data_IF_941226975485
#
_entry.id   IF_941226975485
#
_cell.length_a   1.000
_cell.length_b   1.000
_cell.length_c   1.000
_cell.angle_alpha   90.00
_cell.angle_beta   90.00
_cell.angle_gamma   90.00
#
_symmetry.space_group_name_H-M   'P 1'
#
loop_
_entity.id
_entity.type
_entity.pdbx_description
1 polymer ?
#
# COMPACT_ATOMS: atom_id res chain seq x y z
N UNK A 1 -3.87 -3.16 -20.80
CA UNK A 1 -3.53 -2.45 -21.60
C UNK A 1 -3.71 -1.28 -20.95
N UNK A 2 -2.66 -0.44 -20.34
CA UNK A 2 -2.40 1.10 -20.52
C UNK A 2 -2.61 1.81 -21.51
N UNK A 3 -3.73 2.51 -21.62
CA UNK A 3 -3.61 3.77 -22.63
C UNK A 3 -2.83 4.34 -23.54
N UNK A 4 -2.29 3.86 -24.44
CA UNK A 4 -0.48 5.02 -24.54
C UNK A 4 -1.11 6.21 -25.42
N UNK A 5 -0.39 6.98 -24.43
CA UNK A 5 -0.76 8.72 -24.73
C UNK A 5 -0.18 9.05 -26.26
N UNK A 6 -0.83 9.48 -27.28
CA UNK A 6 -0.79 10.32 -28.35
C UNK A 6 -0.08 11.29 -28.15
N UNK A 7 0.89 11.92 -28.03
CA UNK A 7 1.83 13.11 -27.51
C UNK A 7 1.62 13.43 -29.12
N UNK A 8 1.94 13.03 -30.05
CA UNK A 8 1.79 13.77 -31.85
C UNK A 8 0.21 14.88 -31.89
N UNK A 9 -1.15 14.28 -31.55
CA UNK A 9 -1.94 14.82 -31.61
C UNK A 9 -1.79 16.27 -30.52
N UNK A 10 -1.39 15.58 -29.36
CA UNK A 10 -0.80 17.37 -28.38
C UNK A 10 0.03 18.53 -28.80
N UNK A 11 0.80 18.21 -29.63
CA UNK A 11 1.81 18.88 -30.26
C UNK A 11 1.20 19.60 -31.38
N UNK A 12 0.87 19.01 -32.50
CA UNK A 12 -0.41 19.62 -33.28
C UNK A 12 -1.47 20.65 -33.01
N UNK A 13 -1.99 20.41 -31.54
CA UNK A 13 -2.96 21.14 -30.39
C UNK A 13 -1.97 22.30 -30.39
N UNK A 14 -1.07 21.91 -29.48
CA UNK A 14 -0.46 23.78 -29.44
C UNK A 14 0.11 24.19 -30.50
N UNK A 15 0.61 23.74 -31.38
CA UNK A 15 1.20 24.66 -32.66
C UNK A 15 0.27 25.27 -33.36
N UNK A 16 -0.89 24.80 -33.64
CA UNK A 16 -2.35 25.68 -34.60
C UNK A 16 -2.86 26.50 -33.91
N UNK A 17 -2.75 26.83 -32.08
CA UNK A 17 -3.42 27.83 -31.96
C UNK A 17 -3.01 29.11 -31.95
N UNK A 18 -1.61 29.06 -31.95
CA UNK A 18 -0.79 30.27 -31.74
C UNK A 18 -0.09 31.19 -33.40
N UNK A 19 -0.46 32.06 -33.94
CA UNK A 19 0.28 33.31 -34.97
C UNK A 19 1.02 34.39 -34.23
N UNK A 20 2.40 34.12 -34.78
CA UNK A 20 3.27 35.40 -34.70
C UNK A 20 2.73 36.76 -33.82
N UNK A 21 1.56 37.38 -34.10
CA UNK A 21 1.49 38.48 -33.93
C UNK A 21 1.12 38.67 -32.54
N UNK A 22 1.16 37.97 -31.39
CA UNK A 22 0.54 38.35 -29.92
C UNK A 22 2.02 38.35 -29.64
N UNK A 23 3.07 38.40 -29.91
CA UNK A 23 4.58 38.07 -28.71
C UNK A 23 4.96 39.68 -28.56
N UNK A 24 4.35 40.61 -28.80
CA UNK A 24 4.71 42.02 -28.60
C UNK A 24 4.68 42.75 -27.50
N UNK A 25 2.94 42.32 -26.28
CA UNK A 25 2.99 43.28 -25.59
C UNK A 25 2.74 43.08 -24.10
N UNK A 26 2.79 41.46 -24.00
CA UNK A 26 2.84 40.79 -23.11
C UNK A 26 3.53 40.87 -21.42
N UNK A 27 3.01 41.01 -20.23
CA UNK A 27 3.44 40.99 -19.35
C UNK A 27 4.41 40.18 -18.76
N UNK A 28 5.66 40.05 -17.48
CA UNK A 28 6.68 39.07 -17.33
C UNK A 28 5.98 37.56 -17.09
N UNK A 29 4.71 37.66 -16.61
CA UNK A 29 4.50 36.21 -16.44
C UNK A 29 4.02 35.72 -17.49
N UNK A 30 3.24 36.58 -18.53
CA UNK A 30 3.07 35.82 -20.21
C UNK A 30 4.23 35.21 -21.07
N UNK A 31 5.04 36.12 -20.78
CA UNK A 31 6.40 35.73 -21.05
C UNK A 31 7.27 34.91 -20.77
N UNK A 32 6.61 34.11 -19.26
CA UNK A 32 7.04 32.98 -18.50
C UNK A 32 6.67 31.86 -18.88
N UNK A 33 4.96 31.95 -19.05
CA UNK A 33 3.84 31.40 -19.53
C UNK A 33 4.62 30.42 -20.96
N UNK A 34 5.01 31.04 -21.85
CA UNK A 34 5.33 31.33 -22.88
C UNK A 34 6.26 30.17 -23.13
N UNK A 35 7.41 30.53 -22.78
CA UNK A 35 9.18 29.81 -22.61
C UNK A 35 8.54 28.18 -22.11
N UNK A 36 7.73 28.48 -21.25
CA UNK A 36 7.20 26.96 -20.31
C UNK A 36 6.25 26.14 -21.90
N UNK A 37 5.70 26.52 -22.45
CA UNK A 37 4.80 26.01 -23.43
C UNK A 37 5.80 25.34 -24.73
N UNK A 38 6.82 26.19 -25.00
CA UNK A 38 7.42 26.20 -26.29
C UNK A 38 8.46 24.64 -25.75
N UNK A 39 8.84 24.92 -24.50
CA UNK A 39 10.16 23.92 -23.99
C UNK A 39 9.84 22.88 -23.75
N UNK A 40 8.53 22.61 -23.59
CA UNK A 40 7.50 21.25 -22.76
C UNK A 40 7.16 20.53 -24.42
N UNK A 41 6.54 21.27 -25.75
CA UNK A 41 6.19 21.14 -27.01
C UNK A 41 7.44 20.30 -27.49
N UNK A 42 8.75 21.09 -27.52
CA UNK A 42 10.40 20.37 -28.20
C UNK A 42 10.66 19.03 -27.61
N UNK A 43 10.39 19.20 -25.84
CA UNK A 43 10.69 17.91 -25.51
C UNK A 43 9.72 16.71 -25.50
N UNK A 44 8.73 16.89 -26.00
CA UNK A 44 7.82 15.64 -26.36
C UNK A 44 7.43 15.48 -27.71
N UNK A 45 8.26 16.76 -28.82
CA UNK A 45 8.80 16.24 -30.01
C UNK A 45 10.03 15.12 -30.58
N UNK A 46 11.17 15.72 -29.37
CA UNK A 46 11.96 15.34 -29.74
C UNK A 46 12.48 13.45 -28.63
N UNK A 47 11.58 12.91 -28.00
CA UNK A 47 11.53 12.16 -27.23
C UNK A 47 10.46 11.55 -26.97
N UNK A 48 9.57 10.71 -27.90
CA UNK A 48 8.16 10.10 -27.79
C UNK A 48 7.98 9.44 -26.67
N UNK A 49 8.77 8.18 -26.82
CA UNK A 49 8.86 7.12 -25.97
C UNK A 49 9.16 7.55 -24.24
N UNK A 50 9.88 8.59 -24.10
CA UNK A 50 10.68 9.01 -22.68
C UNK A 50 9.48 9.22 -21.93
N UNK A 51 9.70 8.60 -20.24
CA UNK A 51 8.52 8.69 -19.31
C UNK A 51 8.31 10.06 -19.06
N UNK A 52 6.92 9.71 -18.70
CA UNK A 52 6.77 11.96 -18.16
C UNK A 52 7.15 11.77 -16.96
N UNK A 53 8.19 11.10 -15.67
CA UNK A 53 8.60 11.26 -15.43
C UNK A 53 10.39 11.90 -15.57
N UNK A 54 10.98 11.36 -16.58
CA UNK A 54 12.21 11.88 -17.27
C UNK A 54 12.11 13.22 -18.00
N UNK A 55 10.52 13.62 -18.58
CA UNK A 55 10.16 14.80 -19.29
C UNK A 55 10.24 15.65 -18.12
N UNK A 56 10.12 15.72 -16.47
CA UNK A 56 9.76 16.40 -15.89
C UNK A 56 10.72 16.74 -15.31
N UNK A 57 11.99 15.64 -15.27
CA UNK A 57 13.17 16.25 -14.52
C UNK A 57 14.04 17.01 -15.30
N UNK A 58 13.95 16.93 -16.62
CA UNK A 58 14.42 17.73 -17.77
C UNK A 58 13.77 19.42 -17.82
N UNK A 59 12.33 19.23 -17.94
CA UNK A 59 11.65 20.78 -17.54
C UNK A 59 12.35 21.30 -16.27
N UNK A 60 12.48 20.61 -14.97
CA UNK A 60 13.10 21.29 -14.04
C UNK A 60 14.29 21.61 -14.20
N UNK A 61 15.26 20.61 -14.54
CA UNK A 61 16.82 21.58 -14.94
C UNK A 61 16.89 22.65 -15.70
N UNK A 62 16.00 22.58 -16.76
CA UNK A 62 16.05 24.00 -17.60
C UNK A 62 15.23 24.97 -16.77
N UNK A 63 14.21 25.16 -16.71
CA UNK A 63 13.77 26.16 -15.73
C UNK A 63 14.57 26.60 -14.13
N UNK A 64 15.65 26.01 -13.50
CA UNK A 64 16.46 26.27 -12.65
C UNK A 64 17.60 27.00 -13.66
N UNK A 65 18.18 26.79 -14.50
CA UNK A 65 18.58 27.34 -15.52
C UNK A 65 18.45 28.61 -16.18
N UNK A 66 17.03 28.87 -16.07
CA UNK A 66 16.37 29.73 -15.89
C UNK A 66 16.54 30.91 -15.20
N UNK A 67 16.59 30.35 -13.67
CA UNK A 67 16.57 30.89 -12.47
C UNK A 67 14.72 31.13 -11.85
N UNK A 68 14.47 29.83 -12.31
CA UNK A 68 12.52 30.08 -12.30
C UNK A 68 12.39 29.18 -11.05
N UNK A 69 12.70 28.58 -10.23
CA UNK A 69 13.42 27.73 -9.23
C UNK A 69 14.23 27.38 -8.86
N UNK A 70 14.12 27.52 -7.19
CA UNK A 70 15.23 27.34 -6.38
C UNK A 70 15.67 25.78 -5.68
N UNK A 71 15.84 24.81 -6.98
CA UNK A 71 16.04 23.56 -6.40
C UNK A 71 14.77 22.62 -6.10
N UNK A 72 13.66 22.95 -6.06
CA UNK A 72 12.68 22.18 -5.17
C UNK A 72 11.67 21.60 -6.39
N UNK A 73 12.13 20.75 -6.78
CA UNK A 73 11.27 19.55 -7.53
C UNK A 73 9.64 19.73 -7.38
N UNK A 74 9.20 19.78 -6.25
CA UNK A 74 8.00 20.43 -6.04
C UNK A 74 7.18 21.50 -6.44
N UNK A 75 8.34 22.46 -6.34
CA UNK A 75 8.00 23.84 -6.55
C UNK A 75 7.44 23.79 -8.26
N UNK A 76 8.00 23.24 -9.45
CA UNK A 76 8.30 22.96 -10.42
C UNK A 76 7.07 22.35 -10.81
N UNK A 77 6.74 21.00 -10.09
CA UNK A 77 5.34 20.88 -10.61
C UNK A 77 4.06 21.59 -10.00
N UNK A 78 4.10 22.35 -8.64
CA UNK A 78 3.36 23.24 -8.61
C UNK A 78 3.24 24.58 -9.59
N UNK A 79 4.07 25.17 -10.57
CA UNK A 79 3.92 26.02 -11.30
C UNK A 79 3.46 25.71 -12.59
N UNK A 80 4.19 24.52 -13.06
CA UNK A 80 3.20 23.48 -14.20
C UNK A 80 1.75 23.15 -14.11
N UNK A 81 1.21 22.53 -13.32
CA UNK A 81 0.12 22.29 -13.24
C UNK A 81 -0.71 23.24 -12.24
N UNK A 82 -0.62 24.23 -12.00
CA UNK A 82 -1.43 25.89 -11.71
C UNK A 82 -1.00 26.71 -12.74
N UNK A 83 -0.03 26.27 -13.89
CA UNK A 83 -0.39 27.08 -15.48
C UNK A 83 -1.34 25.93 -16.11
N UNK A 84 -1.22 24.65 -16.39
CA UNK A 84 -2.08 24.02 -16.99
C UNK A 84 -3.66 24.37 -16.73
N UNK A 85 -3.38 24.47 -15.30
CA UNK A 85 -5.19 24.62 -14.72
C UNK A 85 -5.83 25.75 -15.21
N UNK A 86 -5.17 27.20 -15.03
CA UNK A 86 -5.15 28.51 -15.86
C UNK A 86 -5.89 28.48 -17.12
N UNK A 87 -5.04 27.63 -17.63
CA UNK A 87 -5.52 27.57 -19.08
C UNK A 87 -7.01 26.63 -19.38
N UNK A 88 -8.02 27.83 -19.36
CA UNK A 88 -9.60 27.32 -19.58
C UNK A 88 -9.61 26.48 -20.96
N UNK A 89 -8.49 26.00 -21.71
CA UNK A 89 -8.96 25.63 -22.89
C UNK A 89 -8.13 24.36 -23.77
N UNK A 90 -7.37 23.92 -22.25
CA UNK A 90 -6.43 22.46 -23.44
C UNK A 90 -6.91 21.26 -22.88
N UNK A 91 -7.64 20.71 -24.02
CA UNK A 91 -8.35 19.68 -23.83
C UNK A 91 -7.07 18.35 -23.63
N UNK A 92 -6.73 18.43 -22.30
CA UNK A 92 -5.85 17.08 -21.98
C UNK A 92 -6.63 16.03 -21.34
N UNK A 93 -6.18 14.75 -22.66
CA UNK A 93 -6.54 13.40 -21.87
C UNK A 93 -6.96 13.28 -20.35
N UNK A 94 -7.86 12.41 -19.80
CA UNK A 94 -8.35 12.61 -18.65
C UNK A 94 -7.26 11.96 -17.54
N UNK A 95 -6.40 10.95 -17.94
CA UNK A 95 -5.39 10.32 -17.82
C UNK A 95 -3.99 11.48 -17.68
N UNK A 96 -3.86 12.33 -18.21
CA UNK A 96 -2.90 13.33 -18.30
C UNK A 96 -3.43 14.48 -17.20
N UNK A 97 -4.53 14.58 -17.70
CA UNK A 97 -4.87 15.72 -15.95
C UNK A 97 -4.98 14.89 -14.70
N UNK A 98 -5.30 13.53 -14.67
CA UNK A 98 -4.93 12.79 -13.36
C UNK A 98 -3.44 13.07 -12.99
N UNK A 99 -2.88 12.39 -14.25
CA UNK A 99 -1.40 12.47 -13.54
C UNK A 99 -0.62 13.84 -13.45
N UNK A 100 -0.86 15.06 -14.18
CA UNK A 100 -0.16 16.06 -13.25
C UNK A 100 -0.71 16.57 -12.58
N UNK A 101 -2.17 16.34 -11.59
CA UNK A 101 -3.11 16.51 -10.65
C UNK A 101 -2.00 15.66 -9.58
N UNK A 102 -1.89 14.83 -10.03
CA UNK A 102 -0.95 13.81 -8.51
C UNK A 102 0.39 14.44 -8.30
N UNK A 103 0.81 15.01 -9.74
CA UNK A 103 2.19 15.15 -9.24
C UNK A 103 2.36 17.07 -8.51
N UNK A 104 1.16 18.00 -8.97
CA UNK A 104 0.56 18.73 -8.96
C UNK A 104 0.65 18.73 -6.99
N UNK A 105 -0.27 17.40 -6.71
CA UNK A 105 -0.47 17.13 -5.24
C UNK A 105 0.33 16.41 -3.94
N UNK A 106 1.45 16.03 -4.80
CA UNK A 106 2.76 15.20 -4.11
C UNK A 106 3.47 16.57 -3.28
N UNK A 107 3.52 17.89 -4.12
CA UNK A 107 4.64 18.51 -3.93
C UNK A 107 4.33 19.84 -3.26
N UNK A 108 2.73 20.13 -3.28
CA UNK A 108 2.50 20.80 -2.34
C UNK A 108 1.72 21.18 -0.93
N UNK A 109 2.50 21.41 0.14
CA UNK A 109 1.90 21.19 1.52
C UNK A 109 0.90 22.16 1.29
N UNK A 110 -0.32 21.16 1.85
CA UNK A 110 -1.95 21.78 2.37
C UNK A 110 -1.83 23.01 2.27
N UNK A 111 -0.97 23.72 3.62
CA UNK A 111 -0.94 24.62 4.08
C UNK A 111 -0.68 26.31 2.61
N UNK A 112 -0.29 25.98 1.36
CA UNK A 112 -0.55 26.97 0.80
C UNK A 112 -1.55 27.41 -0.51
N UNK A 113 -2.33 26.29 -0.56
CA UNK A 113 -3.69 26.23 -0.99
C UNK A 113 -4.29 27.13 0.00
N UNK A 114 -3.83 27.18 1.24
CA UNK A 114 -5.06 28.04 1.61
C UNK A 114 -4.76 29.43 2.36
N UNK A 115 -3.25 29.51 1.92
CA UNK A 115 -2.90 31.17 2.00
C UNK A 115 -3.03 32.03 1.07
N UNK A 116 -3.44 31.95 -0.46
CA UNK A 116 -3.67 32.77 -1.53
C UNK A 116 -5.16 32.89 -1.56
N UNK A 117 -6.36 31.97 -1.08
CA UNK A 117 -7.20 32.13 -1.46
C UNK A 117 -8.18 32.56 0.07
N UNK A 118 -7.67 32.79 1.16
CA UNK A 118 -8.42 33.68 2.52
C UNK A 118 -7.90 35.13 2.38
N UNK A 119 -7.11 35.61 1.24
CA UNK A 119 -7.03 36.96 1.61
C UNK A 119 -7.88 37.66 0.58
N UNK A 120 -8.82 37.38 -0.02
CA UNK A 120 -9.36 38.26 -0.98
C UNK A 120 -11.47 37.78 -0.35
N UNK A 121 -11.89 36.82 0.28
CA UNK A 121 -13.26 36.18 0.46
C UNK A 121 -14.31 36.35 -0.52
N UNK A 122 -13.24 35.74 -1.82
CA UNK A 122 -14.06 35.54 -2.73
C UNK A 122 -13.50 33.92 -2.91
N UNK A 123 -14.54 33.51 -2.58
CA UNK A 123 -15.03 31.59 -2.68
C UNK A 123 -15.00 31.81 -4.58
N UNK A 124 -13.98 30.61 -4.46
CA UNK A 124 -14.31 30.46 -6.33
C UNK A 124 -15.30 30.12 -6.77
N UNK A 125 -16.10 30.49 -8.00
CA UNK A 125 -17.21 30.23 -8.62
C UNK A 125 -17.32 28.93 -8.33
N UNK A 126 -18.47 28.56 -7.87
CA UNK A 126 -18.77 26.93 -8.20
C UNK A 126 -18.46 26.23 -6.43
N UNK A 127 -18.16 27.09 -5.44
CA UNK A 127 -17.74 26.32 -3.97
C UNK A 127 -18.43 26.85 -3.36
N UNK A 128 -19.28 26.12 -2.69
CA UNK A 128 -20.58 25.96 -1.55
C UNK A 128 -20.03 25.91 -0.07
N UNK A 129 -20.49 26.38 1.18
CA UNK A 129 -19.71 26.01 2.28
C UNK A 129 -21.26 25.08 3.20
N UNK A 130 -21.26 23.96 3.32
CA UNK A 130 -22.57 23.84 3.90
C UNK A 130 -22.17 23.49 5.60
N UNK A 131 -22.53 23.92 6.32
CA UNK A 131 -22.73 24.31 8.05
C UNK A 131 -23.78 23.94 8.46
N UNK A 132 -23.94 22.73 9.71
CA UNK A 132 -24.78 22.42 10.31
C UNK A 132 -24.50 22.59 11.87
N UNK A 133 -25.58 22.24 12.62
CA UNK A 133 -24.76 21.92 14.31
C UNK A 133 -23.99 20.88 14.45
N UNK A 134 -23.74 19.69 13.30
CA UNK A 134 -22.71 18.74 14.01
C UNK A 134 -21.94 18.20 12.75
N UNK A 135 -22.01 18.74 11.44
CA UNK A 135 -21.35 18.83 10.50
C UNK A 135 -20.87 20.27 9.81
N UNK A 136 -19.58 20.53 8.95
CA UNK A 136 -19.09 21.78 8.36
C UNK A 136 -18.43 21.26 6.70
N UNK A 137 -18.77 21.46 5.90
CA UNK A 137 -17.53 20.68 4.70
C UNK A 137 -17.82 21.61 3.85
N UNK A 138 -17.31 21.31 2.74
CA UNK A 138 -17.14 22.38 1.41
C UNK A 138 -17.96 21.44 -0.27
N UNK A 139 -18.27 21.91 -0.60
CA UNK A 139 -19.08 21.11 -2.06
C UNK A 139 -18.98 22.18 -3.14
N UNK A 140 -18.40 21.29 -4.12
CA UNK A 140 -18.98 21.52 -5.84
C UNK A 140 -19.06 20.87 -6.41
N UNK A 141 -19.78 22.09 -7.66
CA UNK A 141 -20.51 21.48 -8.63
C UNK A 141 -19.16 20.77 -10.00
N UNK A 142 -19.44 19.34 -10.10
CA UNK A 142 -18.68 18.84 -11.10
C UNK A 142 -20.13 18.04 -11.63
N UNK A 143 -19.72 17.88 -13.28
CA UNK A 143 -21.02 17.51 -14.43
C UNK A 143 -22.20 17.11 -13.71
N UNK A 144 -22.51 18.44 -13.15
CA UNK A 144 -24.03 18.45 -12.73
C UNK A 144 -24.59 17.95 -11.32
N UNK A 145 -23.25 17.56 -10.50
CA UNK A 145 -23.26 16.93 -9.25
C UNK A 145 -22.53 17.86 -8.42
N UNK A 146 -22.88 17.60 -7.15
CA UNK A 146 -22.45 18.12 -5.46
C UNK A 146 -21.44 17.67 -5.28
N UNK A 147 -20.15 17.47 -5.14
CA UNK A 147 -18.98 16.51 -4.51
C UNK A 147 -18.46 17.67 -3.46
N UNK A 148 -17.89 16.41 -2.50
CA UNK A 148 -17.46 17.24 -1.10
C UNK A 148 -15.65 17.76 -1.68
N UNK A 149 -15.48 18.88 -1.48
CA UNK A 149 -14.07 18.81 -1.62
C UNK A 149 -13.85 20.21 -0.48
N UNK A 150 -12.27 20.72 -0.30
CA UNK A 150 -11.52 21.50 0.88
C UNK A 150 -11.74 20.77 2.04
N UNK A 151 -12.00 21.34 3.31
CA UNK A 151 -12.07 20.62 4.83
C UNK A 151 -13.37 19.95 4.74
N UNK A 152 -13.19 19.00 5.90
CA UNK A 152 -14.20 18.44 6.41
C UNK A 152 -14.77 18.33 7.76
N UNK A 153 -15.28 18.90 8.51
CA UNK A 153 -14.79 18.38 10.04
C UNK A 153 -16.89 17.85 10.57
N UNK A 154 -16.47 16.60 11.35
CA UNK A 154 -17.92 16.68 12.19
C UNK A 154 -17.36 16.51 13.35
N UNK A 155 -18.31 16.70 14.41
CA UNK A 155 -18.95 17.01 16.04
C UNK A 155 -19.74 15.61 16.28
N UNK A 156 -19.38 15.32 17.28
CA UNK A 156 -20.41 14.22 18.21
C UNK A 156 -21.47 15.47 18.39
N UNK A 157 -22.85 14.46 19.13
CA UNK A 157 -24.13 14.99 19.80
C UNK A 157 -23.67 16.04 20.68
N UNK A 158 -22.07 15.84 21.35
CA UNK A 158 -22.18 16.84 22.37
C UNK A 158 -20.80 17.66 22.46
N UNK A 159 -21.10 18.39 20.79
CA UNK A 159 -20.25 19.21 20.47
C UNK A 159 -18.96 19.04 20.02
N UNK A 160 -18.33 17.84 20.74
CA UNK A 160 -16.73 17.89 20.67
C UNK A 160 -16.35 17.03 18.81
N UNK A 161 -15.30 17.29 18.65
CA UNK A 161 -14.45 16.53 17.30
C UNK A 161 -14.68 15.41 17.49
N UNK A 162 -15.30 15.03 16.13
CA UNK A 162 -15.54 13.22 16.32
C UNK A 162 -14.34 12.75 14.49
N UNK A 163 -14.79 13.94 14.06
CA UNK A 163 -13.71 13.51 12.20
C UNK A 163 -13.51 14.62 11.46
N UNK A 164 -11.93 15.07 11.14
CA UNK A 164 -11.67 15.92 10.46
C UNK A 164 -10.60 15.13 9.32
N UNK A 165 -10.77 16.30 8.13
CA UNK A 165 -10.30 15.73 7.40
C UNK A 165 -9.65 16.61 5.82
N UNK A 166 -9.98 16.51 4.89
CA UNK A 166 -10.28 16.87 3.46
C UNK A 166 -10.78 16.02 2.54
N UNK A 167 -11.72 16.68 1.70
CA UNK A 167 -11.83 16.06 0.32
C UNK A 167 -11.34 16.59 -0.79
N UNK A 168 -11.26 16.18 -1.73
CA UNK A 168 -10.62 16.02 -3.19
C UNK A 168 -12.08 15.62 -4.28
N UNK A 169 -12.29 16.60 -4.88
CA UNK A 169 -13.71 16.07 -6.28
C UNK A 169 -13.96 14.83 -5.60
N UNK A 170 -14.81 14.92 -4.19
CA UNK A 170 -15.57 13.45 -3.44
C UNK A 170 -14.70 12.61 -2.73
N UNK A 171 -13.16 12.48 -3.07
CA UNK A 171 -12.33 11.51 -2.66
C UNK A 171 -11.44 12.17 -1.81
N UNK A 172 -11.74 11.62 -0.53
CA UNK A 172 -10.40 11.58 0.65
C UNK A 172 -9.05 12.00 0.58
N UNK A 173 -8.87 13.19 0.79
CA UNK A 173 -7.61 13.64 0.73
C UNK A 173 -6.60 13.94 2.16
N UNK A 174 -5.65 13.90 2.21
CA UNK A 174 -4.57 14.57 3.24
C UNK A 174 -4.98 13.49 4.68
N UNK A 175 -4.92 14.10 5.66
CA UNK A 175 -4.58 13.53 6.89
C UNK A 175 -6.44 13.56 7.28
N UNK A 176 -6.74 12.50 7.87
CA UNK A 176 -7.96 12.34 8.35
C UNK A 176 -7.86 11.95 9.80
N UNK A 177 -8.29 12.43 10.92
CA UNK A 177 -8.26 12.14 12.10
C UNK A 177 -9.89 12.08 12.67
N UNK A 178 -9.61 11.19 13.83
CA UNK A 178 -10.60 10.54 14.58
C UNK A 178 -10.62 10.62 15.84
N UNK A 179 -12.25 10.64 16.50
CA UNK A 179 -12.17 11.41 17.68
C UNK A 179 -13.00 10.09 18.59
N UNK A 180 -12.87 9.97 19.84
CA UNK A 180 -14.04 9.54 20.77
C UNK A 180 -14.68 10.54 20.97
N UNK A 181 -15.83 10.34 21.93
CA UNK A 181 -17.22 11.15 22.20
C UNK A 181 -16.61 12.22 23.51
N UNK A 182 -15.52 11.52 23.83
CA UNK A 182 -14.97 11.83 25.49
C UNK A 182 -13.50 12.92 24.68
N UNK A 183 -13.18 12.56 23.29
CA UNK A 183 -11.90 13.90 22.80
C UNK A 183 -10.66 12.86 22.89
N UNK A 184 -10.76 11.56 22.91
CA UNK A 184 -9.51 10.50 22.88
C UNK A 184 -9.29 10.52 21.11
N UNK A 185 -8.20 10.71 20.41
CA UNK A 185 -7.98 10.47 19.07
C UNK A 185 -7.74 8.69 19.07
N UNK A 186 -8.89 8.66 17.90
CA UNK A 186 -9.02 6.85 17.36
C UNK A 186 -7.97 6.73 16.50
N UNK A 187 -8.51 7.37 15.64
CA UNK A 187 -7.78 6.69 14.12
C UNK A 187 -7.13 8.34 13.54
N UNK A 188 -5.67 7.98 12.56
CA UNK A 188 -5.02 8.73 11.98
C UNK A 188 -4.65 8.29 10.21
N UNK A 189 -5.70 8.46 9.67
CA UNK A 189 -5.39 8.41 8.10
C UNK A 189 -5.07 8.91 7.43
N UNK A 190 -3.81 8.91 6.35
CA UNK A 190 -3.74 9.67 5.14
C UNK A 190 -3.75 9.27 4.15
N UNK A 191 -4.82 10.32 3.21
CA UNK A 191 -5.48 10.07 1.64
C UNK A 191 -4.41 10.67 1.02
N UNK A 192 -4.51 10.05 -0.44
CA UNK A 192 -4.45 10.69 -1.73
C UNK A 192 -5.16 10.35 -2.69
N UNK A 193 -6.30 11.24 -3.06
CA UNK A 193 -7.43 10.76 -3.89
C UNK A 193 -7.76 10.40 -3.56
N UNK A 194 -8.59 9.38 -2.33
CA UNK A 194 -9.09 8.13 -1.93
C UNK A 194 -7.93 7.11 -1.98
N UNK A 195 -6.71 7.33 -2.37
CA UNK A 195 -6.15 5.50 -1.66
C UNK A 195 -5.55 6.22 -0.71
N UNK A 196 -5.02 5.32 0.18
CA UNK A 196 -4.23 4.89 1.07
C UNK A 196 -2.52 5.66 0.63
N UNK A 197 -2.45 6.57 1.73
CA UNK A 197 -1.32 6.98 1.37
C UNK A 197 -0.70 7.77 2.51
N UNK A 198 1.16 7.52 2.68
CA UNK A 198 1.65 7.58 3.90
C UNK A 198 1.39 6.76 5.50
N UNK A 199 1.24 7.71 6.14
CA UNK A 199 0.81 7.19 7.74
C UNK A 199 -0.60 6.70 8.32
N UNK A 200 -0.79 5.56 8.62
CA UNK A 200 -2.32 5.11 9.73
C UNK A 200 -1.60 4.50 10.53
N UNK A 201 -2.23 5.53 11.52
CA UNK A 201 -2.69 4.72 13.40
C UNK A 201 -3.82 4.66 13.87
N UNK A 202 -3.83 3.50 14.11
CA UNK A 202 -5.60 3.46 15.16
C UNK A 202 -4.83 3.36 16.72
N UNK A 203 -6.05 3.44 17.59
CA UNK A 203 -5.68 3.52 19.18
C UNK A 203 -6.55 2.83 19.54
N UNK A 204 -6.51 1.93 20.93
CA UNK A 204 -7.30 1.46 21.64
C UNK A 204 -8.14 2.62 22.01
N UNK A 205 -9.09 2.71 22.91
CA UNK A 205 -10.12 3.71 23.56
C UNK A 205 -9.68 3.68 25.29
N UNK A 206 -8.50 2.79 25.24
CA UNK A 206 -6.89 3.71 26.33
C UNK A 206 -6.22 4.30 26.26
N UNK A 207 -6.05 4.63 24.86
CA UNK A 207 -5.24 5.61 24.35
C UNK A 207 -3.79 4.52 23.98
N UNK A 208 -3.24 2.92 24.18
CA UNK A 208 -2.74 2.30 23.37
C UNK A 208 -2.53 2.48 22.44
N UNK A 209 -1.69 2.33 21.45
CA UNK A 209 -1.64 2.21 19.71
C UNK A 209 -1.82 0.88 19.85
N UNK A 210 -3.06 0.63 18.47
CA UNK A 210 -3.75 -0.41 17.80
C UNK A 210 -2.84 -0.99 17.03
N UNK A 211 -2.71 -0.45 16.40
CA UNK A 211 -1.78 -0.83 14.73
C UNK A 211 -1.33 0.60 14.72
N UNK A 212 0.03 0.36 13.47
CA UNK A 212 0.36 2.08 12.85
C UNK A 212 1.33 1.35 11.15
N UNK A 213 0.96 1.56 10.54
CA UNK A 213 1.75 1.69 8.93
C UNK A 213 1.93 2.58 8.03
N UNK A 214 2.31 2.73 7.00
CA UNK A 214 3.06 3.21 6.09
C UNK A 214 2.09 2.72 4.42
N UNK A 215 1.64 3.46 4.29
CA UNK A 215 1.01 3.44 2.57
C UNK A 215 1.37 3.98 1.53
N UNK A 216 1.77 3.36 0.68
CA UNK A 216 1.62 4.15 -0.81
C UNK A 216 0.62 3.72 -1.75
N UNK A 217 -0.12 4.33 -2.73
CA UNK A 217 -1.11 4.32 -3.17
C UNK A 217 -2.37 2.73 -3.34
N UNK A 218 -2.56 2.67 -2.07
CA UNK A 218 -3.22 1.63 -1.03
C UNK A 218 -2.41 0.13 -1.22
N UNK A 219 -1.10 0.24 -1.31
CA UNK A 219 -0.06 -0.87 -0.96
C UNK A 219 0.83 -0.39 0.47
N UNK A 220 1.20 -1.77 0.86
CA UNK A 220 2.16 -1.23 2.95
C UNK A 220 3.27 -0.86 2.41
N UNK A 221 4.40 0.19 2.65
CA UNK A 221 5.36 -0.24 2.72
C UNK A 221 5.86 0.35 4.17
N UNK A 222 7.28 0.05 4.01
CA UNK A 222 7.96 0.17 5.47
C UNK A 222 7.40 -0.78 6.18
N UNK A 223 7.53 -0.51 7.65
CA UNK A 223 7.03 -1.21 8.35
C UNK A 223 5.39 -1.14 9.07
N UNK A 224 5.06 -2.20 9.48
CA UNK A 224 3.88 -2.21 10.07
C UNK A 224 3.85 -2.41 11.61
N UNK A 225 3.15 -2.45 12.73
CA UNK A 225 3.09 -2.51 13.44
C UNK A 225 1.45 -3.22 13.91
N UNK A 226 0.93 -4.26 15.21
CA UNK A 226 -0.22 -4.23 15.86
C UNK A 226 0.40 -4.26 17.09
N UNK A 227 -0.03 -3.96 17.95
CA UNK A 227 -0.45 -4.01 19.71
C UNK A 227 -0.99 -4.49 19.86
N UNK A 228 -1.09 -5.73 21.05
CA UNK A 228 -2.34 -6.03 22.17
C UNK A 228 -3.09 -4.84 22.58
N UNK A 229 -3.97 -5.00 23.35
CA UNK A 229 -4.62 -3.91 24.58
C UNK A 229 -3.70 -3.56 25.78
N UNK A 230 -2.54 -4.98 26.10
CA UNK A 230 -1.86 -4.15 27.18
C UNK A 230 -0.34 -3.61 26.62
N UNK A 231 0.05 -3.02 25.48
CA UNK A 231 0.49 -2.58 24.95
C UNK A 231 2.23 -3.70 24.39
N UNK A 232 1.92 -4.55 24.64
CA UNK A 232 2.63 -5.76 23.99
C UNK A 232 2.87 -5.40 22.31
N UNK A 233 4.22 -5.66 21.45
CA UNK A 233 3.77 -5.94 20.39
C UNK A 233 3.16 -6.89 19.89
N UNK A 234 2.28 -7.13 18.86
CA UNK A 234 1.28 -8.52 18.90
C UNK A 234 1.72 -8.71 17.55
N UNK A 235 2.22 -7.94 16.06
CA UNK A 235 2.67 -8.09 15.20
C UNK A 235 3.45 -7.41 14.54
N UNK A 236 5.25 -7.40 13.66
CA UNK A 236 5.49 -6.90 13.09
C UNK A 236 5.54 -7.15 11.29
N UNK A 237 5.61 -6.54 10.20
CA UNK A 237 5.72 -6.59 9.12
C UNK A 237 6.66 -5.72 8.66
N UNK A 238 7.57 -5.99 7.73
CA UNK A 238 8.62 -5.38 7.07
C UNK A 238 8.45 -5.54 6.13
N UNK A 239 8.17 -4.83 5.00
CA UNK A 239 8.02 -4.71 3.61
C UNK A 239 9.04 -3.95 3.03
N UNK A 240 8.96 -4.73 1.83
CA UNK A 240 10.63 -4.13 1.01
C UNK A 240 10.17 -4.52 -0.63
N UNK A 241 10.25 -3.93 -1.27
CA UNK A 241 10.21 -3.75 -2.78
C UNK A 241 11.82 -4.68 -3.04
N UNK A 242 10.62 -5.48 -4.27
CA UNK A 242 11.98 -6.33 -4.92
C UNK A 242 11.62 -5.94 -6.10
N UNK A 243 12.44 -6.50 -7.18
CA UNK A 243 12.76 -5.77 -8.67
C UNK A 243 11.30 -6.71 -9.51
N UNK A 244 11.28 -8.14 -9.11
CA UNK A 244 10.18 -8.66 -9.48
C UNK A 244 8.74 -9.15 -8.50
N UNK A 245 9.15 -7.84 -7.48
CA UNK A 245 7.67 -8.14 -6.32
C UNK A 245 7.89 -6.95 -5.11
N UNK A 246 7.27 -7.51 -3.93
CA UNK A 246 7.33 -7.24 -3.10
C UNK A 246 7.16 -8.30 -1.36
N UNK A 247 8.67 -7.74 -0.83
CA UNK A 247 8.97 -9.57 0.01
C UNK A 247 8.38 -8.67 1.37
N UNK A 248 7.65 -9.81 2.32
CA UNK A 248 7.57 -9.18 3.51
C UNK A 248 7.84 -9.81 4.56
N UNK A 249 8.49 -9.27 5.85
CA UNK A 249 9.31 -10.28 6.57
C UNK A 249 8.17 -10.12 7.76
N UNK A 250 7.51 -10.89 8.22
CA UNK A 250 6.50 -10.79 9.87
C UNK A 250 6.72 -12.35 10.75
N UNK A 251 6.92 -11.04 11.84
CA UNK A 251 7.33 -11.92 13.22
C UNK A 251 5.69 -11.33 14.33
N UNK A 252 5.68 -12.56 14.57
CA UNK A 252 4.01 -12.22 15.86
C UNK A 252 4.92 -12.46 16.75
N UNK A 253 3.84 -12.10 18.29
CA UNK A 253 3.95 -12.22 19.57
C UNK A 253 2.84 -12.64 20.41
N UNK A 254 3.11 -13.52 21.50
CA UNK A 254 2.13 -13.80 22.19
C UNK A 254 1.64 -12.39 23.32
N UNK A 255 0.34 -12.52 23.88
CA UNK A 255 0.00 -11.72 24.76
C UNK A 255 1.32 -11.62 26.11
N UNK A 256 1.87 -12.20 26.17
CA UNK A 256 3.04 -12.26 27.02
C UNK A 256 4.37 -11.34 26.60
N UNK A 257 4.54 -11.38 25.16
CA UNK A 257 5.81 -10.55 24.63
C UNK A 257 6.30 -11.81 24.31
N UNK A 258 6.61 -13.11 24.18
CA UNK A 258 7.13 -14.53 24.04
C UNK A 258 6.63 -14.47 22.16
N UNK A 259 7.61 -14.91 21.67
CA UNK A 259 8.14 -14.81 20.28
C UNK A 259 6.75 -15.90 19.94
N UNK A 260 5.75 -16.16 18.83
CA UNK A 260 4.70 -16.80 18.32
C UNK A 260 4.66 -17.42 17.23
N UNK A 261 5.21 -16.69 15.58
CA UNK A 261 5.43 -17.31 14.34
C UNK A 261 6.57 -16.08 13.76
N UNK A 262 7.41 -16.78 13.01
CA UNK A 262 8.30 -15.64 12.09
C UNK A 262 7.93 -16.36 10.60
N UNK A 263 7.67 -15.83 9.53
CA UNK A 263 7.47 -16.11 8.08
C UNK A 263 7.71 -14.71 7.43
N UNK A 264 8.01 -15.30 6.08
CA UNK A 264 7.96 -14.51 4.64
C UNK A 264 6.99 -14.57 3.91
N UNK A 265 6.80 -13.49 3.13
CA UNK A 265 5.62 -13.46 2.85
C UNK A 265 6.32 -12.93 1.07
N UNK A 266 5.95 -13.44 -0.17
CA UNK A 266 6.51 -12.68 -1.49
C UNK A 266 5.61 -12.49 -2.01
N UNK A 267 4.59 -11.39 -3.02
CA UNK A 267 3.48 -11.14 -3.37
C UNK A 267 2.59 -11.64 -2.85
N UNK A 268 2.11 -11.26 -1.65
CA UNK A 268 0.82 -11.83 -0.51
C UNK A 268 1.08 -12.92 -0.20
N UNK A 269 1.61 -14.29 -0.64
CA UNK A 269 1.68 -15.40 -0.80
C UNK A 269 3.13 -15.84 0.39
N UNK A 270 3.32 -16.76 0.82
CA UNK A 270 4.44 -17.92 2.04
C UNK A 270 5.09 -17.94 1.29
N UNK A 271 6.53 -17.60 1.56
CA UNK A 271 7.73 -17.45 0.69
C UNK A 271 8.79 -17.76 1.58
N UNK A 272 9.77 -19.06 1.74
CA UNK A 272 10.90 -19.17 2.30
C UNK A 272 10.45 -19.33 3.44
N UNK A 273 11.07 -19.45 4.83
CA UNK A 273 11.38 -20.20 6.25
C UNK A 273 9.99 -19.51 6.78
N UNK A 274 9.33 -20.66 7.17
CA UNK A 274 8.17 -20.26 8.31
C UNK A 274 8.90 -21.36 9.77
N UNK A 275 8.74 -20.79 10.97
CA UNK A 275 8.94 -20.95 11.86
C UNK A 275 7.50 -20.32 12.82
N UNK A 276 7.52 -21.48 14.23
CA UNK A 276 6.51 -21.04 14.97
C UNK A 276 7.05 -21.67 16.66
N UNK A 277 6.37 -21.19 17.60
CA UNK A 277 6.86 -21.43 18.72
C UNK A 277 5.78 -21.86 19.76
N UNK A 278 5.91 -22.71 20.55
CA UNK A 278 4.76 -22.47 21.90
C UNK A 278 5.53 -21.33 23.03
N UNK A 279 4.36 -21.48 24.14
CA UNK A 279 4.44 -20.59 24.82
C UNK A 279 5.79 -20.82 25.47
N UNK A 280 6.32 -21.88 25.67
CA UNK A 280 7.55 -21.97 26.49
C UNK A 280 8.57 -21.82 25.93
N UNK A 281 8.69 -20.89 24.23
CA UNK A 281 9.97 -20.66 23.57
C UNK A 281 10.66 -21.84 22.95
N UNK A 282 10.09 -23.11 22.92
CA UNK A 282 10.37 -24.37 22.47
C UNK A 282 9.59 -24.19 21.16
N UNK A 283 10.74 -24.33 19.73
CA UNK A 283 9.80 -24.56 18.42
C UNK A 283 9.11 -25.75 18.20
N UNK A 284 7.98 -25.40 17.86
CA UNK A 284 6.26 -26.15 17.26
C UNK A 284 6.48 -26.29 15.85
N UNK A 285 7.03 -25.49 14.97
CA UNK A 285 6.62 -26.13 13.52
C UNK A 285 8.08 -25.24 13.14
N UNK A 286 8.68 -25.60 12.14
CA UNK A 286 9.91 -25.31 10.94
C UNK A 286 9.59 -26.32 9.70
N UNK A 287 9.14 -25.00 8.31
CA UNK A 287 8.96 -25.24 7.15
C UNK A 287 9.27 -24.58 6.27
N UNK A 288 9.63 -24.69 5.00
CA UNK A 288 9.81 -24.04 3.84
C UNK A 288 8.30 -24.12 3.05
N UNK A 289 8.20 -22.86 2.86
CA UNK A 289 6.74 -22.45 1.86
C UNK A 289 7.55 -22.15 0.03
N UNK A 290 6.88 -21.99 -0.69
CA UNK A 290 7.39 -21.59 -2.22
C UNK A 290 5.97 -21.22 -2.74
N UNK A 291 5.82 -20.22 -3.29
CA UNK A 291 4.41 -19.84 -4.02
C UNK A 291 3.18 -20.20 -2.78
N UNK A 292 2.78 -19.87 -1.98
CA UNK A 292 1.99 -20.49 -0.50
C UNK A 292 1.91 -21.60 -0.61
N UNK A 293 2.95 -22.72 -1.06
CA UNK A 293 2.87 -24.11 -0.68
C UNK A 293 4.14 -24.68 0.06
N UNK A 294 3.69 -25.70 0.54
CA UNK A 294 5.19 -26.41 1.48
C UNK A 294 6.00 -27.22 0.32
N UNK A 295 7.03 -26.74 0.79
CA UNK A 295 8.55 -27.05 0.28
C UNK A 295 9.38 -27.29 0.67
N UNK A 296 10.33 -28.93 0.82
CA UNK A 296 10.81 -29.83 1.52
C UNK A 296 10.38 -30.30 2.39
N UNK A 297 11.48 -29.56 3.68
CA UNK A 297 11.32 -30.49 4.95
C UNK A 297 10.14 -29.98 5.97
N UNK A 298 9.17 -30.63 6.47
CA UNK A 298 8.45 -30.32 7.35
C UNK A 298 8.79 -30.95 8.93
N UNK A 299 9.11 -30.40 10.06
CA UNK A 299 9.48 -30.01 10.95
C UNK A 299 8.37 -29.90 12.14
N UNK A 300 7.85 -30.91 13.15
CA UNK A 300 6.71 -30.31 14.19
C UNK A 300 7.51 -30.96 15.19
N UNK A 301 7.14 -30.57 16.77
CA UNK A 301 7.89 -30.77 17.89
C UNK A 301 6.76 -30.85 18.94
N UNK A 302 6.67 -30.98 19.79
CA UNK A 302 5.64 -31.40 21.10
C UNK A 302 6.28 -30.31 21.89
N UNK A 303 5.96 -29.86 22.93
CA UNK A 303 6.02 -28.67 23.83
C UNK A 303 7.24 -29.18 25.10
N UNK A 304 7.56 -30.02 24.72
CA UNK A 304 9.11 -30.72 25.82
C UNK A 304 9.80 -30.95 24.75
N UNK A 305 9.85 -30.47 23.44
CA UNK A 305 11.00 -30.32 22.53
C UNK A 305 11.27 -31.47 21.50
N UNK A 306 10.34 -33.02 22.22
CA UNK A 306 10.52 -33.42 21.50
C UNK A 306 9.79 -33.87 20.10
N UNK A 307 10.91 -35.03 19.13
CA UNK A 307 10.23 -34.78 17.77
C UNK A 307 8.71 -35.38 17.59
N UNK A 308 7.24 -34.34 17.10
CA UNK A 308 6.51 -34.80 16.93
C UNK A 308 6.14 -35.53 15.71
N UNK A 309 6.46 -34.74 14.23
CA UNK A 309 6.10 -35.30 13.27
C UNK A 309 7.76 -34.67 12.12
N UNK A 310 7.56 -35.66 11.13
CA UNK A 310 8.90 -35.34 9.95
C UNK A 310 8.07 -35.71 8.81
N UNK A 311 8.02 -34.83 7.68
CA UNK A 311 7.74 -35.17 6.22
C UNK A 311 8.54 -34.58 5.20
N UNK A 312 8.09 -34.56 4.25
CA UNK A 312 8.77 -34.09 3.31
C UNK A 312 7.83 -33.61 2.18
N UNK A 313 8.05 -31.80 1.70
CA UNK A 313 6.83 -31.73 0.82
C UNK A 313 7.44 -31.12 -0.41
N UNK A 314 6.48 -31.38 -1.89
CA UNK A 314 6.89 -31.27 -2.76
C UNK A 314 5.83 -30.07 -3.70
N UNK A 315 5.66 -28.77 -3.42
CA UNK A 315 4.90 -27.82 -4.38
C UNK A 315 3.47 -28.19 -3.57
N UNK A 316 3.08 -28.67 -2.18
CA UNK A 316 2.49 -29.03 -1.11
C UNK A 316 2.13 -30.14 -1.09
N UNK A 317 2.32 -31.15 -2.08
CA UNK A 317 2.05 -32.96 -1.89
C UNK A 317 2.99 -33.05 -0.83
N UNK A 318 2.83 -33.80 0.51
CA UNK A 318 3.78 -34.77 0.67
C UNK A 318 4.26 -35.78 -0.07
N UNK A 319 5.28 -35.74 0.09
CA UNK A 319 6.67 -37.16 -0.57
C UNK A 319 7.26 -37.68 0.42
N UNK A 320 8.10 -38.89 -0.14
CA UNK A 320 8.99 -39.86 0.62
C UNK A 320 8.87 -39.95 2.05
N UNK A 321 9.65 -40.49 3.18
CA UNK A 321 9.32 -40.73 4.19
C UNK A 321 8.86 -39.77 5.05
N UNK A 322 7.74 -40.29 5.36
CA UNK A 322 7.09 -39.51 7.01
C UNK A 322 7.36 -40.21 7.85
N UNK A 323 7.39 -39.46 8.72
CA UNK A 323 7.30 -40.09 10.28
C UNK A 323 6.38 -39.23 11.63
N UNK A 324 5.96 -40.12 12.29
CA UNK A 324 5.20 -39.29 13.57
C UNK A 324 5.58 -40.42 14.55
N UNK A 325 5.51 -39.44 15.85
CA UNK A 325 5.72 -39.89 16.77
C UNK A 325 5.18 -39.85 17.95
N UNK A 326 4.36 -40.19 18.93
CA UNK A 326 4.20 -40.09 20.01
C UNK A 326 5.21 -39.17 21.43
N UNK A 327 3.99 -38.55 21.86
CA UNK A 327 4.72 -37.55 23.36
C UNK A 327 5.83 -38.42 24.10
N UNK A 328 5.30 -39.81 23.42
CA UNK A 328 7.00 -40.48 24.81
C UNK A 328 7.37 -40.68 24.53
N UNK A 329 8.02 -40.10 22.83
CA UNK A 329 8.75 -40.78 21.79
C UNK A 329 9.14 -42.18 21.23
N UNK A 330 7.97 -42.67 21.46
CA UNK A 330 7.33 -44.21 20.33
C UNK A 330 6.89 -43.67 19.16
N UNK A 331 7.71 -43.97 18.34
CA UNK A 331 7.09 -44.07 16.87
C UNK A 331 5.47 -44.73 16.73
N UNK A 332 5.03 -43.72 16.23
CA UNK A 332 3.07 -43.57 16.38
C UNK A 332 3.23 -44.67 14.48
N UNK A 333 4.06 -43.58 13.35
CA UNK A 333 3.79 -43.87 12.09
C UNK A 333 5.06 -43.93 11.61
N UNK A 334 4.97 -44.38 10.60
CA UNK A 334 6.06 -44.70 9.41
C UNK A 334 5.43 -44.89 8.25
N UNK A 335 6.21 -44.56 6.81
CA UNK A 335 6.07 -45.26 5.25
C UNK A 335 6.50 -44.34 4.76
N UNK A 336 6.05 -44.24 3.59
CA UNK A 336 6.35 -43.42 2.05
C UNK A 336 5.29 -43.09 1.38
N UNK A 337 5.42 -41.24 1.02
CA UNK A 337 4.19 -40.77 -0.13
C UNK A 337 4.51 -40.87 -1.31
N UNK A 338 4.25 -41.41 -2.10
CA UNK A 338 4.76 -40.96 -3.81
C UNK A 338 3.62 -39.67 -4.29
N UNK A 339 3.66 -39.56 -5.84
CA UNK A 339 2.69 -38.09 -6.01
C UNK A 339 1.45 -38.61 -5.99
N UNK A 340 1.13 -39.62 -5.75
CA UNK A 340 -0.43 -39.82 -5.90
C UNK A 340 -0.72 -40.68 -4.49
N UNK A 341 -0.07 -40.64 -3.33
CA UNK A 341 -0.34 -41.08 -1.96
C UNK A 341 0.66 -41.75 -0.67
N UNK A 342 -0.08 -42.40 -0.12
CA UNK A 342 0.52 -43.15 0.74
C UNK A 342 1.02 -44.54 -0.45
N UNK A 343 2.47 -44.84 0.03
CA UNK A 343 2.81 -46.03 -0.73
C UNK A 343 3.88 -46.61 -0.29
N UNK A 344 3.85 -48.09 -0.70
CA UNK A 344 4.52 -49.21 0.08
C UNK A 344 3.76 -49.07 1.29
N UNK A 345 4.95 -49.97 2.10
CA UNK A 345 4.27 -50.39 3.93
C UNK A 345 4.41 -49.33 4.54
N UNK A 346 3.16 -49.13 4.99
CA UNK A 346 3.04 -48.16 6.55
C UNK A 346 2.83 -48.89 7.56
N UNK A 347 3.64 -48.61 8.42
CA UNK A 347 3.50 -49.37 10.34
C UNK A 347 3.02 -48.45 10.74
N UNK A 348 2.17 -48.83 11.24
CA UNK A 348 1.22 -48.04 12.83
C UNK A 348 1.66 -49.37 14.28
N UNK A 349 2.25 -48.05 15.11
CA UNK A 349 2.30 -48.69 16.65
C UNK A 349 0.80 -47.74 17.62
N UNK A 350 1.21 -48.45 18.77
CA UNK A 350 0.36 -47.82 19.37
C UNK A 350 1.11 -47.16 20.55
N UNK A 351 0.71 -46.30 21.20
CA UNK A 351 1.72 -45.98 22.49
C UNK A 351 2.23 -46.91 23.38
N UNK A 352 1.87 -47.79 23.69
CA UNK A 352 2.71 -48.75 24.45
C UNK A 352 4.13 -49.11 23.69
N UNK A 353 3.83 -49.03 22.18
CA UNK A 353 5.23 -49.13 21.32
C UNK A 353 5.02 -50.81 20.39
N UNK A 354 4.11 -51.14 20.91
CA UNK A 354 3.52 -52.46 20.18
C UNK A 354 3.11 -51.93 18.62
N UNK A 355 3.38 -52.88 17.80
CA UNK A 355 2.49 -52.43 16.36
C UNK A 355 0.98 -52.94 16.70
N UNK A 356 0.72 -52.01 16.17
CA UNK A 356 -1.24 -51.85 15.63
C UNK A 356 -1.26 -52.50 14.45
N UNK A 357 -0.89 -51.60 13.55
CA UNK A 357 -0.98 -52.40 12.37
C UNK A 357 0.35 -52.43 11.11
N UNK A 358 0.59 -53.42 9.93
CA UNK A 358 1.04 -52.61 8.64
C UNK A 358 0.28 -53.00 8.02
N UNK A 359 -0.11 -51.45 6.59
CA UNK A 359 -0.81 -51.77 6.01
C UNK A 359 -0.26 -51.35 4.48
N UNK A 360 -0.20 -52.15 3.36
CA UNK A 360 0.37 -51.96 2.19
C UNK A 360 -0.44 -51.10 1.53
N UNK A 361 -0.27 -49.71 0.81
CA UNK A 361 -0.59 -48.87 0.03
C UNK A 361 0.20 -48.84 -1.43
N UNK A 362 -0.80 -48.91 -2.24
CA UNK A 362 -0.46 -48.23 -3.75
C UNK A 362 -1.14 -47.32 -4.35
N UNK A 363 -0.73 -45.73 -4.53
CA UNK A 363 -0.83 -44.37 -5.01
C UNK A 363 -2.53 -44.18 -3.73
N UNK A 364 -2.43 -44.38 -2.79
CA UNK A 364 -2.97 -44.02 -1.60
C UNK A 364 -3.80 -44.58 -1.11
N UNK A 365 -4.37 -45.73 -2.40
CA UNK A 365 -5.21 -47.30 -2.13
C UNK A 365 -4.70 -48.14 -1.19
N UNK A 366 -5.37 -48.55 -0.60
CA UNK A 366 -4.87 -50.29 0.38
C UNK A 366 -4.77 -50.94 -0.45
N UNK A 367 -4.03 -51.60 -0.53
CA UNK A 367 -4.09 -53.26 -1.48
C UNK A 367 -3.67 -54.23 -0.11
N UNK A 368 -2.81 -54.21 1.17
CA UNK A 368 -2.96 -55.46 1.73
C UNK A 368 -3.19 -54.30 3.01
N UNK A 369 -3.83 -55.37 4.56
CA UNK A 369 -4.14 -55.45 5.89
C UNK A 369 -3.27 -56.58 6.75
#
# INVERSE_FOLDING_TARGET
>A
MEPTIDFKAIVEELRDRFTDDEKNSKPVNEKLKERTRVNLARLLESEPDTSMNAILDKLEERWRSDGLINGNKDGALAVFSKQLMQEKNMRLGATMQQQLLISYLSACPVNWMAGESLAEGKLTPGIRVISTPTEHYWVMMVDGFEQKHGTYARLHRNGKKRVDGSYFYGKKNGLWQYWTKTGWKIKEESYLMGKKHRLWIQWYAKGNKKSEGCYENDRPVKTHRQWHENGVVKSETIYQKKENGVSAHRKTWTRSGKPHSEYALFNDKMHGLYISWYPNEQVRVECHYDGGRRQGKYLEWYSDGEPKAEHNYDKGCKIGTSNEWYENRQMCATGVYNTKGKDGIWTYWQESGAIHSHITYRDGEIVEE
#
